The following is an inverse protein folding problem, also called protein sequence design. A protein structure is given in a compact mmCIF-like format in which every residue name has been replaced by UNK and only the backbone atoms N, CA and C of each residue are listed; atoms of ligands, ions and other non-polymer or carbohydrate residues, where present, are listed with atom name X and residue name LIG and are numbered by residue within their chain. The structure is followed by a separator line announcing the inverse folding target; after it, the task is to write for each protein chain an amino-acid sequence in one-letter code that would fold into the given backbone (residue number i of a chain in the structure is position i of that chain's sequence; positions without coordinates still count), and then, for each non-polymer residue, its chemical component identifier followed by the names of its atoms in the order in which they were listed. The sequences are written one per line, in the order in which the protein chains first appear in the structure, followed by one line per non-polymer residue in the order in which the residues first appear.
data_IF_381770545944
#
_entry.id   IF_381770545944
#
_cell.length_a   1.000
_cell.length_b   1.000
_cell.length_c   1.000
_cell.angle_alpha   90.00
_cell.angle_beta   90.00
_cell.angle_gamma   90.00
#
_symmetry.space_group_name_H-M   'P 1'
#
loop_
_entity.id
_entity.type
_entity.pdbx_description
1 polymer ?
#
# COMPACT_ATOMS: atom_id res chain seq x y z
N UNK A 1 -4.75 14.30 -2.02
CA UNK A 1 -2.95 14.51 -2.10
C UNK A 1 -2.63 13.76 -0.69
N UNK A 2 -1.08 13.23 -1.31
CA UNK A 2 -0.35 12.05 -0.37
C UNK A 2 0.34 12.56 1.04
N UNK A 3 1.05 12.26 2.04
CA UNK A 3 1.70 12.53 2.98
C UNK A 3 3.35 12.95 2.69
N UNK A 4 4.00 12.66 1.45
CA UNK A 4 5.07 13.27 0.78
C UNK A 4 5.00 14.48 0.53
N UNK A 5 3.64 14.69 -0.13
CA UNK A 5 3.73 16.44 -0.40
C UNK A 5 2.95 17.69 0.71
N UNK A 6 2.18 16.73 1.38
CA UNK A 6 1.90 17.73 2.93
C UNK A 6 2.92 17.94 3.35
N UNK A 7 3.93 16.72 4.15
CA UNK A 7 5.11 17.08 4.61
C UNK A 7 6.62 18.28 3.99
N UNK A 8 6.49 18.64 2.41
CA UNK A 8 7.21 19.41 1.79
C UNK A 8 6.45 20.34 1.67
N UNK A 9 5.03 20.69 1.86
CA UNK A 9 4.71 22.13 2.03
C UNK A 9 4.21 22.56 3.32
N UNK A 10 3.50 21.80 3.87
CA UNK A 10 3.40 22.80 5.68
C UNK A 10 3.89 22.24 6.42
N UNK A 11 5.23 21.10 6.32
CA UNK A 11 6.17 20.36 7.03
C UNK A 11 5.44 19.24 7.78
N UNK A 12 6.80 18.80 8.48
CA UNK A 12 6.81 17.01 8.76
C UNK A 12 5.79 16.66 10.05
N UNK A 13 4.95 17.58 10.50
CA UNK A 13 3.89 17.35 11.75
C UNK A 13 3.00 17.05 10.91
N UNK A 14 2.72 17.92 10.03
CA UNK A 14 1.28 17.89 9.24
C UNK A 14 1.24 16.79 8.12
N UNK A 15 2.83 16.32 7.42
CA UNK A 15 3.06 15.32 6.64
C UNK A 15 2.56 14.19 7.19
N UNK A 16 3.02 14.03 8.44
CA UNK A 16 2.97 12.64 9.13
C UNK A 16 1.48 12.48 10.14
N UNK A 17 0.92 13.53 9.88
CA UNK A 17 -0.85 13.50 10.05
C UNK A 17 -1.54 12.88 9.32
N UNK A 18 -1.12 13.87 7.86
CA UNK A 18 -2.29 13.08 6.58
C UNK A 18 -1.36 11.91 6.50
N UNK A 19 -0.15 10.95 7.14
CA UNK A 19 0.21 9.48 6.74
C UNK A 19 -0.28 8.82 7.58
N UNK A 20 -0.68 9.41 9.05
CA UNK A 20 -1.39 8.58 9.84
C UNK A 20 -3.17 8.35 9.61
N UNK A 21 -3.72 9.53 9.12
CA UNK A 21 -5.33 9.60 8.45
C UNK A 21 -5.44 8.74 7.43
N UNK A 22 -3.98 8.49 6.52
CA UNK A 22 -4.33 7.87 5.34
C UNK A 22 -3.82 6.34 5.83
N UNK A 23 -3.72 6.07 6.39
CA UNK A 23 -3.58 4.49 7.02
C UNK A 23 -4.27 4.45 7.39
N UNK A 24 -5.14 5.20 8.28
CA UNK A 24 -6.57 4.71 9.30
C UNK A 24 -7.53 4.29 8.65
N UNK A 25 -7.57 5.40 7.47
CA UNK A 25 -9.15 5.31 6.18
C UNK A 25 -8.56 3.84 5.82
N UNK A 26 -7.33 3.19 5.46
CA UNK A 26 -7.29 2.02 5.13
C UNK A 26 -7.95 0.83 5.84
N UNK A 27 -7.36 0.81 6.69
CA UNK A 27 -7.97 0.36 8.18
C UNK A 27 -9.31 0.11 8.65
N UNK A 28 -10.01 1.14 8.43
CA UNK A 28 -11.16 1.96 8.99
C UNK A 28 -12.18 0.70 7.59
N UNK A 29 -11.86 1.06 6.66
CA UNK A 29 -12.63 0.32 5.31
C UNK A 29 -12.62 -1.07 5.03
N UNK A 30 -11.82 -1.78 5.90
CA UNK A 30 -11.43 -3.07 6.21
C UNK A 30 -12.46 -3.69 7.56
N UNK A 31 -12.58 -2.37 8.65
CA UNK A 31 -12.86 -2.71 10.28
C UNK A 31 -14.36 -2.78 9.87
N UNK A 32 -14.33 -2.06 9.06
CA UNK A 32 -16.07 -1.56 8.65
C UNK A 32 -17.05 -2.17 8.43
N UNK A 33 -16.53 -3.43 7.54
CA UNK A 33 -16.73 -4.74 6.81
C UNK A 33 -17.57 -5.57 8.46
N UNK A 34 -16.77 -6.01 9.16
CA UNK A 34 -16.80 -6.51 10.50
C UNK A 34 -18.15 -5.73 11.04
N UNK A 35 -17.98 -4.73 11.49
CA UNK A 35 -19.19 -4.04 11.82
C UNK A 35 -20.95 -3.95 11.59
N UNK A 36 -20.64 -3.49 10.56
CA UNK A 36 -21.47 -3.98 9.42
C UNK A 36 -22.58 -5.17 9.00
N UNK A 37 -21.56 -6.43 8.87
CA UNK A 37 -22.28 -7.37 8.38
C UNK A 37 -21.87 -8.23 9.68
N UNK A 38 -21.88 -8.28 11.28
CA UNK A 38 -21.46 -9.27 12.39
C UNK A 38 -20.86 -10.01 11.89
N UNK A 39 -19.75 -10.29 10.88
CA UNK A 39 -18.49 -10.91 10.65
C UNK A 39 -19.51 -12.38 9.88
N UNK A 40 -20.88 -12.07 9.45
CA UNK A 40 -21.68 -13.12 8.37
C UNK A 40 -21.55 -11.97 6.83
N UNK A 41 -21.68 -13.06 6.17
CA UNK A 41 -21.80 -11.85 4.67
C UNK A 41 -23.73 -11.92 4.40
N UNK A 42 -23.36 -10.37 3.95
CA UNK A 42 -25.16 -10.17 3.90
C UNK A 42 -26.03 -10.75 2.42
N UNK A 43 -25.39 -11.67 1.80
CA UNK A 43 -25.78 -12.24 0.52
C UNK A 43 -25.44 -13.84 0.87
N UNK A 44 -26.22 -14.80 -0.03
CA UNK A 44 -26.03 -16.06 -0.24
C UNK A 44 -24.97 -16.28 -1.29
N UNK A 45 -23.44 -16.48 -0.97
CA UNK A 45 -22.30 -16.49 -2.26
C UNK A 45 -22.52 -17.70 -2.74
N UNK A 46 -22.51 -17.59 -3.91
CA UNK A 46 -22.51 -18.80 -4.76
C UNK A 46 -21.46 -19.10 -5.37
N UNK A 47 -20.09 -18.47 -5.49
CA UNK A 47 -18.28 -18.55 -5.46
C UNK A 47 -18.13 -19.48 -3.97
N UNK A 48 -16.99 -20.30 -4.82
CA UNK A 48 -16.36 -21.68 -3.53
C UNK A 48 -15.16 -20.30 -2.45
N UNK A 49 -15.66 -18.85 -2.75
CA UNK A 49 -15.00 -18.13 -1.83
C UNK A 49 -15.74 -17.69 -0.25
N UNK A 50 -15.45 -18.65 0.47
CA UNK A 50 -17.01 -18.45 1.20
C UNK A 50 -16.08 -17.69 2.45
N UNK A 51 -15.84 -16.38 2.53
CA UNK A 51 -15.62 -15.49 3.53
C UNK A 51 -15.92 -13.89 3.47
N UNK A 52 -16.04 -13.25 4.40
CA UNK A 52 -15.64 -12.03 4.76
C UNK A 52 -14.89 -11.42 4.54
N UNK A 53 -13.57 -12.39 4.14
CA UNK A 53 -12.13 -11.93 3.82
C UNK A 53 -12.45 -11.38 2.24
N UNK A 54 -13.46 -11.61 1.30
CA UNK A 54 -13.43 -10.81 -0.17
C UNK A 54 -14.57 -9.84 0.32
N UNK A 55 -15.06 -9.16 1.40
CA UNK A 55 -15.53 -7.82 1.08
C UNK A 55 -15.07 -7.14 1.72
N UNK A 56 -13.98 -7.48 2.67
CA UNK A 56 -12.70 -7.26 3.25
C UNK A 56 -11.93 -6.69 2.10
N UNK A 57 -11.24 -7.46 1.18
CA UNK A 57 -10.37 -6.97 -0.43
C UNK A 57 -10.98 -5.94 -0.70
N UNK A 58 -12.40 -6.19 -1.24
CA UNK A 58 -12.88 -5.05 -2.21
C UNK A 58 -13.16 -3.89 -1.58
N UNK A 59 -13.47 -3.73 -0.30
CA UNK A 59 -13.63 -2.28 0.32
C UNK A 59 -12.45 -1.86 0.74
N UNK A 60 -11.15 -2.35 0.95
CA UNK A 60 -9.77 -1.66 1.24
C UNK A 60 -9.39 -1.35 -0.80
N UNK A 61 -9.50 -2.20 -1.71
CA UNK A 61 -9.13 -2.04 -2.89
C UNK A 61 -9.97 -0.88 -2.78
N UNK A 62 -11.14 -0.66 -3.17
CA UNK A 62 -12.31 0.77 -3.48
C UNK A 62 -11.28 1.94 -2.40
N UNK A 63 -11.13 1.15 -0.92
CA UNK A 63 -10.75 2.96 -0.38
C UNK A 63 -9.04 2.99 -1.27
N UNK A 64 -8.15 2.15 -1.64
CA UNK A 64 -7.14 2.71 -2.51
C UNK A 64 -7.46 3.45 -3.74
N UNK A 65 -8.22 3.20 -4.62
CA UNK A 65 -9.32 3.59 -5.75
C UNK A 65 -9.85 5.16 -5.73
N UNK A 66 -10.20 4.84 -4.37
CA UNK A 66 -10.85 6.40 -3.99
C UNK A 66 -9.89 7.24 -3.30
N UNK A 67 -8.76 6.99 -2.98
CA UNK A 67 -6.90 7.95 -2.82
C UNK A 67 -6.81 8.16 -3.38
N UNK A 68 -6.72 7.65 -4.93
CA UNK A 68 -5.93 7.84 -6.06
C UNK A 68 -6.52 8.57 -6.74
N UNK A 69 -7.83 8.60 -7.18
CA UNK A 69 -9.01 9.02 -7.72
C UNK A 69 -10.05 9.41 -7.12
N UNK A 70 -9.54 10.74 -5.86
CA UNK A 70 -10.32 10.73 -5.20
C UNK A 70 -11.65 12.38 -5.19
N UNK A 71 -13.16 12.19 -5.82
CA UNK A 71 -13.66 13.04 -6.28
C UNK A 71 -13.17 14.14 -5.58
N UNK A 72 -13.41 14.65 -4.41
CA UNK A 72 -13.21 15.94 -3.80
C UNK A 72 -12.13 16.73 -4.04
N UNK A 73 -10.87 16.23 -5.11
CA UNK A 73 -9.91 16.78 -5.21
C UNK A 73 -9.95 16.41 -6.95
N UNK A 74 -10.71 16.43 -7.72
CA UNK A 74 -11.54 16.67 -9.33
C UNK A 74 -9.92 15.25 -9.53
N UNK A 75 -10.64 13.55 -9.03
CA UNK A 75 -9.98 12.63 -9.60
C UNK A 75 -8.21 12.77 -9.69
N UNK A 76 -7.69 13.75 -8.85
CA UNK A 76 -6.03 13.89 -8.97
C UNK A 76 -5.78 13.60 -7.75
N UNK A 77 -6.14 12.53 -6.46
CA UNK A 77 -5.79 11.79 -5.54
C UNK A 77 -4.24 11.80 -5.00
N UNK A 78 -4.07 10.87 -4.20
CA UNK A 78 -2.75 10.04 -3.73
C UNK A 78 -2.03 9.18 -4.42
N UNK A 79 -1.13 8.36 -4.40
CA UNK A 79 -0.41 7.29 -4.61
C UNK A 79 -0.89 5.78 -4.45
N UNK A 80 -1.93 5.84 -2.95
CA UNK A 80 -2.41 4.76 -2.72
C UNK A 80 -1.64 4.21 -1.49
N UNK A 81 -0.17 4.66 -1.29
CA UNK A 81 0.33 3.53 -0.37
C UNK A 81 0.12 3.40 0.52
N UNK A 82 0.02 4.58 1.56
CA UNK A 82 -0.54 4.51 2.75
C UNK A 82 -1.95 4.00 3.19
N UNK A 83 -2.62 4.57 2.31
CA UNK A 83 -4.29 3.47 2.24
C UNK A 83 -4.42 2.05 2.19
N UNK A 84 -3.16 1.86 1.15
CA UNK A 84 -2.91 0.50 1.05
C UNK A 84 -2.11 -0.36 2.04
N UNK A 85 -1.16 0.04 2.17
CA UNK A 85 -0.41 -0.64 3.58
C UNK A 85 -1.33 -0.70 4.83
N UNK A 86 -2.65 0.38 5.08
CA UNK A 86 -3.37 0.12 6.25
C UNK A 86 -4.30 -0.68 5.89
N UNK A 87 -4.79 -0.96 4.93
CA UNK A 87 -6.06 -2.26 4.71
C UNK A 87 -5.24 -3.22 5.07
N UNK A 88 -4.20 -3.58 4.50
CA UNK A 88 -3.33 -5.15 4.47
C UNK A 88 -3.04 -5.07 5.74
N UNK A 89 -2.23 -3.91 6.35
CA UNK A 89 -2.02 -3.89 7.66
C UNK A 89 -2.90 -4.66 8.63
N UNK A 90 -4.72 -5.01 8.22
CA UNK A 90 -5.40 -5.09 9.11
C UNK A 90 -5.62 -6.65 8.22
N UNK A 91 -5.28 -7.38 7.31
CA UNK A 91 -5.45 -8.37 6.64
C UNK A 91 -4.50 -9.47 6.88
N UNK A 92 -3.30 -8.85 6.43
CA UNK A 92 -1.75 -9.54 5.88
C UNK A 92 -0.42 -8.89 7.04
N UNK A 93 -0.42 -8.64 8.17
CA UNK A 93 0.10 -7.86 8.72
C UNK A 93 1.52 -8.44 8.63
N UNK A 94 2.18 -9.42 8.43
CA UNK A 94 3.30 -10.11 8.37
C UNK A 94 3.91 -9.43 6.96
N UNK A 95 3.50 -9.56 6.19
CA UNK A 95 3.40 -8.99 4.47
C UNK A 95 3.52 -7.50 4.36
N UNK A 96 2.95 -6.42 5.44
CA UNK A 96 3.60 -5.29 5.73
C UNK A 96 4.67 -4.70 6.22
N UNK A 97 4.84 -5.90 7.46
CA UNK A 97 6.18 -6.11 8.08
C UNK A 97 7.13 -5.93 6.95
N UNK A 98 7.24 -6.83 6.48
CA UNK A 98 8.27 -7.39 5.53
C UNK A 98 8.49 -6.41 4.56
N UNK A 99 7.56 -5.80 4.21
CA UNK A 99 7.37 -4.84 2.59
C UNK A 99 7.62 -3.20 3.84
N UNK A 100 7.61 -3.42 4.85
CA UNK A 100 8.39 -2.03 5.55
C UNK A 100 9.69 -2.44 5.48
N UNK A 101 10.46 -3.56 6.41
CA UNK A 101 11.55 -3.48 6.47
C UNK A 101 12.25 -3.22 5.01
N UNK A 102 11.69 -3.71 4.02
CA UNK A 102 12.44 -3.63 2.58
C UNK A 102 12.28 -1.71 1.88
N UNK A 103 11.03 -0.95 2.42
CA UNK A 103 10.88 0.02 2.07
C UNK A 103 12.09 0.90 2.47
N UNK A 104 12.23 0.52 4.37
CA UNK A 104 13.46 1.61 4.48
C UNK A 104 14.34 0.56 4.10
N UNK A 105 14.99 -0.32 3.77
CA UNK A 105 16.14 -0.55 2.98
C UNK A 105 16.62 -0.27 1.92
N UNK A 106 15.43 0.45 0.97
CA UNK A 106 15.66 0.35 -0.35
C UNK A 106 15.86 2.43 -0.13
N UNK A 107 15.09 2.95 0.68
CA UNK A 107 15.12 4.60 0.96
C UNK A 107 16.52 4.37 1.46
N UNK A 108 17.18 3.58 2.44
CA UNK A 108 18.46 3.94 3.13
C UNK A 108 19.25 3.90 2.18
N UNK A 109 19.38 3.28 1.30
CA UNK A 109 20.24 2.78 0.11
C UNK A 109 20.14 3.88 -1.20
N UNK A 110 18.96 4.36 -1.60
CA UNK A 110 18.64 5.15 -2.74
C UNK A 110 18.23 5.81 -2.57
N UNK A 111 18.19 6.52 -1.49
CA UNK A 111 17.39 7.89 -0.91
C UNK A 111 16.03 8.28 -1.52
N UNK A 112 15.13 7.65 -2.75
CA UNK A 112 14.40 7.72 -3.17
C UNK A 112 12.84 6.85 -2.31
N UNK A 113 11.92 7.51 -1.97
CA UNK A 113 10.86 7.01 -1.25
C UNK A 113 10.15 6.16 -2.11
N UNK A 114 9.43 7.40 -3.59
CA UNK A 114 9.02 6.80 -4.49
C UNK A 114 9.17 5.03 -4.82
N UNK A 115 10.49 4.83 -4.81
CA UNK A 115 11.35 3.55 -5.10
C UNK A 115 11.09 2.41 -4.36
N UNK A 116 11.52 2.83 -2.74
CA UNK A 116 10.71 2.12 -2.08
C UNK A 116 9.96 1.46 -1.84
N UNK A 117 8.70 2.36 -1.81
CA UNK A 117 7.17 2.23 -2.17
C UNK A 117 6.51 1.08 -3.54
N UNK A 118 7.47 1.42 -4.58
CA UNK A 118 7.05 0.90 -5.40
C UNK A 118 7.67 -0.79 -5.39
N UNK A 119 8.92 -0.93 -4.61
CA UNK A 119 9.25 -1.96 -4.00
C UNK A 119 8.71 -2.81 -3.17
N UNK A 120 8.33 -2.15 -1.80
CA UNK A 120 7.25 -2.55 -0.62
C UNK A 120 5.58 -3.34 -1.79
N UNK A 121 5.11 -2.50 -2.40
CA UNK A 121 4.22 -2.94 -3.13
C UNK A 121 4.56 -4.04 -3.63
N UNK A 122 5.54 -4.48 -4.45
CA UNK A 122 5.48 -5.58 -5.04
C UNK A 122 6.02 -7.01 -4.40
N UNK A 123 6.47 -6.83 -3.14
CA UNK A 123 7.33 -7.11 -1.91
C UNK A 123 5.89 -7.87 -1.14
N UNK A 124 4.74 -7.15 -1.12
CA UNK A 124 3.47 -8.04 -0.41
C UNK A 124 3.11 -8.85 -1.30
N UNK A 125 2.68 -8.78 -2.23
CA UNK A 125 1.93 -10.40 -2.77
C UNK A 125 3.38 -11.60 -3.34
N UNK A 126 4.33 -10.64 -3.60
CA UNK A 126 5.75 -11.61 -3.98
C UNK A 126 6.15 -12.63 -2.25
N UNK A 127 6.38 -12.12 -1.11
CA UNK A 127 6.50 -12.62 0.15
C UNK A 127 5.24 -13.49 0.76
N UNK A 128 3.79 -13.21 0.38
CA UNK A 128 3.10 -14.23 0.36
C UNK A 128 2.40 -15.31 -0.48
N UNK A 129 3.10 -15.07 -1.60
CA UNK A 129 3.25 -16.43 -2.35
C UNK A 129 4.52 -16.99 -1.43
N UNK A 130 5.51 -16.91 -1.66
CA UNK A 130 6.48 -17.43 -0.76
C UNK A 130 6.30 -17.98 0.02
N UNK A 131 5.72 -17.33 0.95
CA UNK A 131 5.71 -17.91 2.30
C UNK A 131 4.29 -19.41 2.33
N UNK A 132 3.58 -19.19 1.73
CA UNK A 132 2.35 -20.74 1.41
C UNK A 132 3.22 -21.29 0.25
N UNK A 133 3.42 -20.80 -0.76
CA UNK A 133 3.50 -22.30 -1.79
C UNK A 133 5.22 -22.43 -1.93
N UNK A 134 6.33 -22.26 -1.11
CA UNK A 134 7.85 -22.40 -1.28
C UNK A 134 8.04 -23.09 0.47
N UNK A 135 7.73 -21.97 1.77
CA UNK A 135 8.25 -22.41 3.05
C UNK A 135 6.75 -23.14 3.89
N UNK A 136 5.95 -23.45 2.92
CA UNK A 136 4.45 -24.13 3.14
C UNK A 136 3.77 -23.61 4.18
N UNK A 137 3.72 -22.18 5.02
CA UNK A 137 3.35 -21.43 5.62
C UNK A 137 1.74 -21.29 5.62
N UNK A 138 0.82 -21.67 6.34
CA UNK A 138 -0.87 -21.90 6.34
C UNK A 138 -0.77 -19.91 6.20
N UNK A 139 -1.46 -19.72 5.43
CA UNK A 139 -1.56 -18.48 4.93
C UNK A 139 -3.73 -18.20 5.27
N UNK A 140 -4.62 -18.39 5.92
CA UNK A 140 -6.05 -18.09 5.90
C UNK A 140 -6.75 -17.41 4.27
N UNK A 141 -7.08 -17.50 4.05
CA UNK A 141 -7.56 -16.97 2.80
C UNK A 141 -6.75 -16.74 1.88
N UNK A 142 -5.56 -17.32 1.46
CA UNK A 142 -4.58 -17.11 0.51
C UNK A 142 -4.99 -16.73 -0.95
N UNK A 143 -5.68 -17.82 -0.51
CA UNK A 143 -6.69 -18.22 -2.53
C UNK A 143 -7.42 -17.39 -3.05
N UNK A 144 -7.54 -15.82 -1.99
CA UNK A 144 -8.44 -15.18 -2.32
C UNK A 144 -7.58 -13.65 -2.39
N UNK A 145 -6.54 -13.46 -0.89
CA UNK A 145 -5.87 -12.19 -0.79
C UNK A 145 -4.84 -12.51 -1.38
N UNK A 146 -4.49 -13.21 -2.57
CA UNK A 146 -3.47 -13.16 -3.53
C UNK A 146 -3.38 -12.40 -4.74
N UNK A 147 -5.01 -12.37 -5.06
CA UNK A 147 -5.04 -11.97 -6.37
C UNK A 147 -5.17 -10.23 -5.92
N UNK A 148 -6.22 -10.00 -5.16
CA UNK A 148 -6.54 -8.97 -4.86
C UNK A 148 -5.20 -8.15 -4.30
N UNK A 149 -4.28 -8.85 -3.74
CA UNK A 149 -2.74 -7.66 -3.28
C UNK A 149 -1.91 -7.67 -4.44
N UNK A 150 -2.28 -8.95 -5.88
CA UNK A 150 -1.51 -8.26 -6.69
C UNK A 150 -2.32 -7.17 -7.53
N UNK A 151 -3.64 -7.06 -7.63
CA UNK A 151 -4.23 -6.22 -8.49
C UNK A 151 -3.57 -4.57 -7.76
N UNK A 152 -3.80 -4.97 -6.27
CA UNK A 152 -3.53 -3.85 -5.52
C UNK A 152 -2.47 -3.30 -6.25
N UNK A 153 -1.26 -4.03 -6.04
CA UNK A 153 0.27 -3.50 -6.17
C UNK A 153 0.61 -2.79 -7.79
N UNK A 154 -0.59 -3.05 -8.56
CA UNK A 154 -0.66 -3.19 -9.83
C UNK A 154 -1.28 -1.52 -9.81
N UNK A 155 -2.51 -1.54 -9.32
CA UNK A 155 -3.17 -0.19 -9.47
C UNK A 155 -1.96 0.81 -8.70
N UNK A 156 -1.07 0.44 -7.39
CA UNK A 156 -0.55 1.57 -6.83
C UNK A 156 0.72 1.87 -7.74
N UNK A 157 1.26 0.51 -8.63
CA UNK A 157 2.62 0.85 -9.40
C UNK A 157 2.45 1.92 -10.73
N UNK A 158 0.74 1.41 -11.09
CA UNK A 158 0.30 2.68 -11.78
C UNK A 158 0.04 3.90 -11.80
N UNK A 159 -0.28 4.37 -10.47
CA UNK A 159 0.03 5.34 -9.72
C UNK A 159 1.13 5.80 -9.65
N UNK A 160 2.23 5.34 -9.73
CA UNK A 160 3.57 5.40 -9.26
C UNK A 160 4.44 5.78 -11.13
N UNK A 161 3.48 5.37 -11.91
CA UNK A 161 3.95 6.18 -13.57
C UNK A 161 4.70 7.58 -14.06
N UNK A 162 4.30 8.60 -12.83
CA UNK A 162 4.88 10.20 -12.84
C UNK A 162 6.39 9.88 -12.66
N UNK A 163 6.61 9.40 -10.97
CA UNK A 163 7.93 9.10 -10.24
C UNK A 163 8.60 7.90 -11.26
N UNK A 164 8.06 7.36 -11.93
CA UNK A 164 9.00 6.03 -12.32
C UNK A 164 9.96 6.76 -14.17
N UNK A 165 9.08 7.47 -14.18
CA UNK A 165 9.55 8.81 -15.34
C UNK A 165 10.83 10.01 -14.53
N UNK A 166 10.45 10.18 -13.59
CA UNK A 166 11.30 11.15 -13.35
C UNK A 166 12.67 10.42 -12.58
N UNK A 167 12.71 9.29 -11.84
CA UNK A 167 13.71 8.36 -11.68
C UNK A 167 14.89 7.82 -13.00
N UNK A 168 14.00 7.39 -14.04
CA UNK A 168 14.67 7.24 -15.31
C UNK A 168 15.40 8.50 -15.84
N UNK A 169 14.60 9.65 -15.75
CA UNK A 169 15.02 10.72 -16.17
C UNK A 169 16.10 11.51 -15.15
N UNK A 170 16.34 10.81 -13.84
CA UNK A 170 17.17 11.17 -12.96
C UNK A 170 16.81 12.96 -11.93
N UNK A 171 15.58 12.88 -12.17
CA UNK A 171 14.70 14.50 -12.05
C UNK A 171 13.77 13.92 -10.90
N UNK A 172 13.75 12.68 -10.22
CA UNK A 172 13.11 11.95 -8.77
C UNK A 172 13.65 12.99 -7.65
N UNK A 173 12.76 13.48 -6.77
CA UNK A 173 13.29 13.77 -5.65
C UNK A 173 13.60 13.23 -4.47
N UNK A 174 15.30 13.14 -4.05
CA UNK A 174 15.81 11.93 -3.14
C UNK A 174 15.63 13.17 -1.73
N UNK A 175 15.08 11.95 -0.65
CA UNK A 175 15.19 12.49 0.66
C UNK A 175 16.71 12.38 1.08
N UNK A 176 17.73 13.05 0.59
CA UNK A 176 19.00 13.11 1.54
C UNK A 176 19.18 13.02 2.67
N UNK A 177 18.78 12.96 3.30
CA UNK A 177 18.43 13.27 5.26
C UNK A 177 18.98 11.58 5.50
N UNK A 178 17.96 10.76 5.08
CA UNK A 178 17.80 9.43 4.98
C UNK A 178 18.84 8.44 4.24
N UNK A 179 19.18 8.93 3.10
CA UNK A 179 20.63 8.44 2.66
C UNK A 179 21.51 7.72 3.98
N UNK A 180 22.09 6.52 3.35
CA UNK A 180 23.53 6.40 4.11
C UNK A 180 24.61 6.00 2.96
N UNK A 181 24.55 6.07 1.96
CA UNK A 181 25.33 5.75 1.14
C UNK A 181 25.49 7.00 0.32
N UNK A 182 26.07 8.04 0.07
CA UNK A 182 26.62 9.14 -0.85
C UNK A 182 27.61 8.83 -1.90
N UNK A 183 26.77 8.21 -2.85
CA UNK A 183 27.80 8.07 -4.12
C UNK A 183 28.02 9.48 -4.31
N UNK A 184 29.41 9.68 -3.99
CA UNK A 184 29.84 11.01 -3.96
C UNK A 184 29.42 11.53 -5.78
N UNK A 185 29.02 13.05 -5.86
CA UNK A 185 29.36 13.44 -7.29
C UNK A 185 30.74 13.45 -7.02
N UNK A 186 30.91 12.68 -8.34
CA UNK A 186 32.36 13.25 -8.90
C UNK A 186 31.83 14.12 -10.51
#
# INVERSE_FOLDING_TARGET
MGSTNAMRILGWKWGLLVQILDILKGVLAVSLVNVLFDGQMAFTNRTPFEDITVMKMIAGVFAVIGHIWSIFVGFKGGKGINTGGGFLLAIAPTEVAIAFGLFLLVVMLSGYISLGSMIAAITIPLTMFLRHNVFSVDIPGYHIIIYFTIATSMIVIFAHRSNIARILHGNESKFSKFQLLKFGKK
#
